data_IF_288592810138
#
_entry.id   IF_288592810138
#
_cell.length_a   1.000
_cell.length_b   1.000
_cell.length_c   1.000
_cell.angle_alpha   90.00
_cell.angle_beta   90.00
_cell.angle_gamma   90.00
#
_symmetry.space_group_name_H-M   'P 1'
#
loop_
_entity.id
_entity.type
_entity.pdbx_description
1 polymer ?
#
# COMPACT_ATOMS: atom_id res chain seq x y z
N UNK A 1 -9.64 -1.98 -6.44
CA UNK A 1 -9.11 -2.83 -5.04
C UNK A 1 -9.54 -4.27 -6.10
N UNK A 2 -8.54 -4.96 -6.27
CA UNK A 2 -8.06 -6.04 -6.72
C UNK A 2 -8.71 -7.09 -5.41
N UNK A 3 -9.54 -7.95 -5.81
CA UNK A 3 -9.60 -8.92 -4.48
C UNK A 3 -7.90 -10.02 -3.75
N UNK A 4 -7.57 -9.85 -2.86
CA UNK A 4 -6.30 -10.41 -2.18
C UNK A 4 -5.99 -11.79 -3.24
N UNK A 5 -5.26 -11.64 -3.63
CA UNK A 5 -4.61 -12.68 -4.84
C UNK A 5 -4.08 -13.90 -3.76
N UNK A 6 -4.26 -14.33 -2.61
CA UNK A 6 -4.37 -14.72 -1.43
C UNK A 6 -5.63 -15.87 -1.44
N UNK A 7 -6.03 -16.44 -2.47
CA UNK A 7 -7.05 -17.52 -2.27
C UNK A 7 -7.36 -17.70 -3.79
N UNK A 8 -6.87 -16.90 -4.26
CA UNK A 8 -7.41 -17.73 -5.86
C UNK A 8 -6.76 -18.74 -6.51
N UNK A 9 -7.18 -19.61 -6.76
CA UNK A 9 -7.00 -21.21 -7.41
C UNK A 9 -6.55 -20.66 -9.07
N UNK A 10 -5.47 -21.14 -9.36
CA UNK A 10 -5.29 -21.10 -10.59
C UNK A 10 -6.35 -21.18 -12.08
N UNK A 11 -7.40 -21.78 -11.14
CA UNK A 11 -8.52 -21.57 -12.22
C UNK A 11 -9.17 -19.98 -12.55
N UNK A 12 -9.33 -19.30 -10.89
CA UNK A 12 -9.71 -18.00 -10.72
C UNK A 12 -8.64 -16.68 -11.54
N UNK A 13 -7.49 -17.20 -11.68
CA UNK A 13 -6.59 -16.38 -12.13
C UNK A 13 -6.79 -16.42 -13.82
N UNK A 14 -7.25 -17.88 -14.23
CA UNK A 14 -7.41 -18.33 -15.56
C UNK A 14 -8.45 -17.54 -15.74
N UNK A 15 -9.63 -17.43 -15.30
CA UNK A 15 -11.03 -16.47 -15.80
C UNK A 15 -11.03 -15.03 -15.47
N UNK A 16 -10.20 -14.69 -14.63
CA UNK A 16 -9.37 -13.28 -14.52
C UNK A 16 -8.66 -12.66 -15.89
N UNK A 17 -8.21 -14.00 -16.45
CA UNK A 17 -7.33 -13.27 -18.32
C UNK A 17 -8.28 -13.90 -18.71
N UNK A 18 -9.10 -14.89 -18.78
CA UNK A 18 -10.57 -14.76 -20.01
C UNK A 18 -11.70 -14.09 -20.09
N UNK A 19 -11.35 -13.04 -19.13
CA UNK A 19 -12.48 -11.83 -18.82
C UNK A 19 -11.97 -10.83 -20.49
N UNK A 20 -13.65 -10.82 -21.16
CA UNK A 20 -13.32 -9.65 -22.15
C UNK A 20 -12.66 -8.01 -21.66
N UNK A 21 -11.98 -7.45 -22.15
CA UNK A 21 -11.18 -5.93 -21.79
C UNK A 21 -12.21 -5.44 -21.35
N UNK A 22 -13.80 -5.30 -22.31
CA UNK A 22 -14.48 -4.27 -22.01
C UNK A 22 -15.29 -4.75 -19.90
N UNK A 23 -14.74 -5.66 -19.47
CA UNK A 23 -15.18 -5.90 -18.31
C UNK A 23 -14.25 -5.82 -17.43
N UNK A 24 -13.18 -5.35 -17.72
CA UNK A 24 -11.76 -4.87 -16.76
C UNK A 24 -11.79 -3.78 -16.94
N UNK A 25 -12.96 -2.64 -17.58
CA UNK A 25 -12.77 -1.37 -18.37
C UNK A 25 -12.90 -0.28 -16.64
N UNK A 26 -13.33 0.22 -15.56
CA UNK A 26 -13.67 1.03 -14.51
C UNK A 26 -15.51 1.44 -15.22
N UNK A 27 -16.74 1.19 -14.43
CA UNK A 27 -17.57 1.86 -15.15
C UNK A 27 -17.63 3.32 -13.87
N UNK A 28 -17.30 4.61 -14.89
CA UNK A 28 -17.54 5.72 -13.78
C UNK A 28 -18.79 6.48 -14.20
N UNK A 29 -19.36 6.98 -12.98
CA UNK A 29 -20.36 7.81 -13.50
C UNK A 29 -19.35 8.77 -14.18
N UNK A 30 -20.34 9.96 -15.66
CA UNK A 30 -20.07 11.00 -15.81
C UNK A 30 -20.09 12.11 -14.90
N UNK A 31 -20.26 12.53 -14.09
CA UNK A 31 -19.82 13.49 -13.12
C UNK A 31 -18.68 13.34 -12.40
N UNK A 32 -18.36 11.79 -12.29
CA UNK A 32 -17.08 11.75 -11.51
C UNK A 32 -15.95 11.39 -12.33
N UNK A 33 -15.73 11.35 -13.41
CA UNK A 33 -15.04 11.38 -14.49
C UNK A 33 -13.52 12.28 -14.21
N UNK A 34 -13.48 13.53 -13.87
CA UNK A 34 -13.03 14.76 -13.94
C UNK A 34 -12.10 13.92 -12.81
N UNK A 35 -12.65 13.78 -11.61
CA UNK A 35 -12.18 13.12 -10.26
C UNK A 35 -11.43 11.93 -9.90
N UNK A 36 -11.71 10.91 -11.06
CA UNK A 36 -11.49 9.55 -11.77
C UNK A 36 -10.01 9.64 -12.67
N UNK A 37 -9.66 10.41 -13.04
CA UNK A 37 -8.92 10.56 -13.67
C UNK A 37 -8.00 11.67 -13.05
N UNK A 38 -7.75 12.78 -11.94
CA UNK A 38 -7.10 12.92 -11.26
C UNK A 38 -6.45 11.88 -10.26
N UNK A 39 -7.39 11.07 -10.03
CA UNK A 39 -6.77 10.08 -8.75
C UNK A 39 -5.85 8.87 -10.27
N UNK A 40 -6.37 8.87 -11.04
CA UNK A 40 -5.49 7.69 -11.70
C UNK A 40 -4.30 8.36 -12.09
N UNK A 41 -3.97 9.74 -12.06
CA UNK A 41 -2.75 10.82 -12.43
C UNK A 41 -1.77 10.64 -11.53
N UNK A 42 -2.49 10.73 -10.03
CA UNK A 42 -1.94 10.71 -8.72
C UNK A 42 -1.89 9.33 -8.50
N UNK A 43 -2.02 8.27 -8.93
CA UNK A 43 -1.58 6.78 -8.83
C UNK A 43 -0.65 6.22 -9.53
N UNK A 44 -0.47 7.07 -10.52
CA UNK A 44 0.61 6.55 -11.33
C UNK A 44 2.44 7.68 -11.09
N UNK A 45 1.86 8.61 -10.51
CA UNK A 45 3.07 10.01 -10.43
C UNK A 45 3.23 9.04 -8.64
N UNK A 46 3.06 8.08 -8.05
CA UNK A 46 3.07 8.08 -6.62
C UNK A 46 3.78 6.92 -7.02
N UNK A 47 3.01 6.13 -7.85
CA UNK A 47 4.19 5.20 -8.48
C UNK A 47 5.12 5.16 -8.75
N UNK A 48 5.22 6.13 -10.15
CA UNK A 48 6.82 6.56 -10.24
C UNK A 48 7.82 6.47 -9.47
N UNK A 49 7.43 7.41 -8.50
CA UNK A 49 8.08 7.93 -6.90
C UNK A 49 8.74 6.53 -6.48
N UNK A 50 7.76 5.89 -5.92
CA UNK A 50 7.76 4.71 -5.58
C UNK A 50 8.89 3.40 -6.06
N UNK A 51 8.85 3.43 -7.71
CA UNK A 51 9.89 2.51 -8.02
C UNK A 51 11.12 3.44 -7.83
N UNK A 52 11.29 4.32 -7.70
CA UNK A 52 13.06 4.80 -7.70
C UNK A 52 13.44 4.13 -5.57
N UNK A 53 12.54 3.88 -5.18
CA UNK A 53 12.93 3.78 -4.21
C UNK A 53 13.40 1.78 -4.11
N UNK A 54 14.33 1.21 -4.05
CA UNK A 54 15.27 0.37 -3.77
C UNK A 54 15.41 0.04 -2.47
N UNK A 55 14.45 -1.01 -1.25
CA UNK A 55 15.30 -0.91 0.06
C UNK A 55 14.33 -2.59 0.38
N UNK A 56 15.05 -3.20 1.15
CA UNK A 56 14.83 -4.73 1.37
C UNK A 56 13.17 -4.82 2.30
N UNK A 57 13.06 -3.68 3.18
CA UNK A 57 11.54 -3.26 3.70
C UNK A 57 10.85 -2.08 3.35
N UNK A 58 10.80 -2.09 1.93
CA UNK A 58 10.13 -1.61 1.14
C UNK A 58 9.60 -2.40 -0.20
N UNK A 59 8.46 -2.60 -0.46
CA UNK A 59 8.01 -3.67 -1.79
C UNK A 59 8.22 -2.51 -2.88
N UNK A 60 9.26 -3.46 -4.00
CA UNK A 60 9.86 -3.11 -5.10
C UNK A 60 8.67 -2.83 -6.54
N UNK A 61 8.28 -1.77 -7.02
CA UNK A 61 7.89 -1.90 -8.01
C UNK A 61 8.13 -2.06 -9.34
N UNK A 62 7.68 -2.97 -9.95
CA UNK A 62 8.55 -4.03 -11.16
C UNK A 62 8.29 -3.03 -12.50
N UNK A 63 6.92 -2.94 -12.63
CA UNK A 63 6.46 -1.92 -13.72
C UNK A 63 4.96 -1.27 -13.55
N UNK A 64 4.93 -0.32 -14.24
CA UNK A 64 3.09 -0.12 -14.30
C UNK A 64 3.22 0.64 -15.52
N UNK A 65 1.48 0.04 -16.05
CA UNK A 65 1.14 0.03 -17.17
C UNK A 65 -0.15 0.91 -17.37
N UNK A 66 -0.53 1.50 -18.42
CA UNK A 66 -2.05 2.13 -18.60
C UNK A 66 -2.91 1.12 -19.48
N UNK A 67 -4.01 0.99 -18.92
CA UNK A 67 -4.54 -0.28 -19.75
C UNK A 67 -6.53 -0.42 -19.27
N UNK A 68 -7.26 -0.41 -20.23
CA UNK A 68 -8.86 -0.09 -19.79
C UNK A 68 -8.96 0.51 -18.99
N UNK A 69 -8.73 1.81 -19.62
CA UNK A 69 -8.63 3.37 -19.03
C UNK A 69 -8.29 2.85 -17.23
N UNK A 70 -7.58 2.45 -16.54
CA UNK A 70 -6.77 2.67 -15.37
C UNK A 70 -5.42 2.32 -15.33
N UNK A 71 -5.13 2.27 -14.49
CA UNK A 71 -3.19 2.25 -14.39
C UNK A 71 -3.00 1.07 -13.23
N UNK A 72 -2.15 -0.09 -13.89
CA UNK A 72 -1.72 -1.28 -13.52
C UNK A 72 -0.15 -0.92 -12.77
N UNK A 73 -0.15 -1.02 -11.26
CA UNK A 73 1.39 -0.89 -10.90
C UNK A 73 1.09 -2.95 -10.60
N UNK A 74 2.42 -3.13 -11.32
CA UNK A 74 3.53 -4.63 -10.97
C UNK A 74 4.30 -4.79 -9.80
N UNK A 75 4.08 -5.51 -9.32
CA UNK A 75 5.05 -5.47 -7.81
C UNK A 75 5.64 -6.73 -7.65
N UNK A 76 6.91 -6.49 -6.93
CA UNK A 76 7.30 -8.02 -6.50
C UNK A 76 6.16 -9.04 -5.88
N UNK A 77 5.95 -10.18 -6.41
CA UNK A 77 5.02 -10.98 -5.17
C UNK A 77 6.32 -11.67 -4.23
N UNK A 78 5.41 -11.58 -2.56
CA UNK A 78 5.95 -11.88 -1.63
C UNK A 78 5.53 -13.50 -1.09
N UNK A 79 5.81 -13.92 -0.40
CA UNK A 79 5.54 -15.08 0.21
C UNK A 79 5.85 -15.24 1.56
N UNK A 80 4.80 -15.26 2.52
CA UNK A 80 4.31 -14.47 3.71
C UNK A 80 3.02 -14.40 4.34
N UNK A 81 2.81 -13.73 5.54
CA UNK A 81 1.77 -12.96 6.07
C UNK A 81 1.81 -11.75 5.81
N UNK A 82 0.83 -11.30 6.17
CA UNK A 82 0.90 -9.85 6.88
C UNK A 82 0.55 -9.67 8.52
N UNK A 83 1.15 -8.73 9.26
CA UNK A 83 1.59 -8.50 10.21
C UNK A 83 0.22 -8.67 10.81
N UNK A 84 -0.85 -8.21 10.56
CA UNK A 84 -2.33 -8.27 11.03
C UNK A 84 -2.97 -9.94 11.26
N UNK A 85 -2.32 -10.30 9.99
CA UNK A 85 -3.07 -12.02 10.00
C UNK A 85 -1.86 -13.13 11.23
N UNK A 86 -0.84 -12.74 11.64
CA UNK A 86 -0.11 -13.25 12.21
C UNK A 86 -1.03 -12.89 13.86
N UNK A 87 -1.38 -11.50 13.80
CA UNK A 87 -1.93 -10.96 15.49
C UNK A 87 -3.00 -11.72 15.18
N UNK A 88 -4.14 -11.65 14.27
CA UNK A 88 -5.16 -12.19 14.34
C UNK A 88 -5.07 -14.22 14.43
N UNK A 89 -3.63 -14.63 14.26
CA UNK A 89 -3.90 -16.23 14.42
C UNK A 89 -3.46 -16.22 15.56
N UNK A 90 -2.35 -15.48 16.12
CA UNK A 90 -1.76 -15.22 17.54
C UNK A 90 -2.90 -15.61 18.40
N UNK A 91 -3.94 -14.16 18.57
CA UNK A 91 -5.09 -14.44 19.35
C UNK A 91 -5.85 -15.42 19.25
N UNK A 92 -6.53 -16.08 17.94
CA UNK A 92 -7.23 -17.12 18.06
C UNK A 92 -6.26 -18.64 18.82
N UNK A 93 -4.73 -18.75 18.38
CA UNK A 93 -4.18 -19.81 19.31
C UNK A 93 -3.85 -19.34 20.77
N UNK A 94 -4.19 -18.48 20.78
CA UNK A 94 -4.46 -17.92 22.52
C UNK A 94 -2.75 -17.96 23.01
N UNK A 95 -2.12 -17.37 21.94
CA UNK A 95 -0.48 -17.86 22.07
C UNK A 95 0.20 -16.35 22.75
N UNK A 96 -0.24 -16.07 23.51
CA UNK A 96 0.19 -14.45 24.29
C UNK A 96 1.41 -14.05 24.00
N UNK A 97 2.42 -15.23 23.89
CA UNK A 97 3.87 -15.05 23.90
C UNK A 97 4.29 -14.87 22.51
N UNK A 98 3.77 -15.23 21.09
CA UNK A 98 4.00 -14.61 20.02
C UNK A 98 4.87 -13.49 19.97
N UNK A 99 4.61 -12.50 20.40
CA UNK A 99 5.48 -10.67 19.96
C UNK A 99 6.02 -10.91 21.44
N UNK A 100 7.55 -10.96 21.66
CA UNK A 100 8.50 -10.73 22.54
C UNK A 100 8.72 -9.36 21.95
N UNK A 101 9.00 -8.55 23.12
CA UNK A 101 9.64 -7.59 22.80
C UNK A 101 10.99 -7.28 21.80
N UNK A 102 11.59 -8.43 21.86
CA UNK A 102 12.95 -8.36 20.65
C UNK A 102 12.14 -8.67 19.43
N UNK A 103 10.82 -9.38 19.44
CA UNK A 103 10.79 -9.42 18.01
C UNK A 103 9.83 -8.21 17.27
N UNK A 104 9.14 -7.65 17.90
CA UNK A 104 8.73 -6.16 17.72
C UNK A 104 9.81 -5.02 17.64
N UNK A 105 10.76 -4.82 18.41
CA UNK A 105 11.89 -4.19 18.29
C UNK A 105 12.33 -4.47 16.84
N UNK A 106 13.14 -5.57 16.80
CA UNK A 106 13.73 -5.81 15.03
C UNK A 106 12.86 -5.85 13.88
N UNK A 107 11.43 -5.85 14.44
CA UNK A 107 10.45 -5.91 13.20
C UNK A 107 9.98 -4.33 13.42
N UNK A 108 9.64 -3.51 14.02
CA UNK A 108 10.32 -2.41 13.81
C UNK A 108 11.82 -1.62 13.40
N UNK A 109 12.84 -2.09 13.70
CA UNK A 109 14.16 -1.49 13.27
C UNK A 109 13.87 -1.46 11.50
N UNK A 110 13.25 -2.72 11.18
CA UNK A 110 13.74 -3.12 9.90
C UNK A 110 12.66 -1.77 9.22
N UNK A 111 11.42 -1.88 9.81
CA UNK A 111 10.19 -0.92 8.83
C UNK A 111 10.66 0.43 9.08
N UNK A 112 11.12 0.84 10.08
CA UNK A 112 12.13 2.40 10.52
C UNK A 112 12.95 2.75 9.29
N UNK A 113 13.86 1.80 8.80
CA UNK A 113 14.67 1.83 8.08
C UNK A 113 14.21 1.80 6.67
N UNK A 114 13.43 0.93 6.29
CA UNK A 114 12.47 1.41 5.15
C UNK A 114 11.69 2.78 5.41
N UNK A 115 10.92 3.48 6.04
CA UNK A 115 10.69 4.33 6.14
C UNK A 115 11.05 5.87 5.83
N UNK A 116 12.11 5.56 6.77
CA UNK A 116 13.55 6.60 6.39
C UNK A 116 13.97 6.87 4.78
N UNK A 117 14.00 5.66 3.98
CA UNK A 117 14.44 5.68 2.79
C UNK A 117 12.92 6.39 1.84
N UNK A 118 11.78 6.35 2.02
CA UNK A 118 10.89 6.63 1.51
C UNK A 118 10.67 8.29 2.21
N UNK A 119 10.98 8.65 3.20
CA UNK A 119 10.75 9.59 3.45
C UNK A 119 12.43 10.62 3.02
N UNK A 120 13.21 9.78 3.02
CA UNK A 120 14.43 10.83 1.97
C UNK A 120 13.80 11.04 0.13
N UNK A 121 13.39 10.22 -0.19
CA UNK A 121 12.33 10.63 -1.30
C UNK A 121 10.88 11.25 -1.22
N UNK A 122 11.34 12.29 -0.05
CA UNK A 122 9.86 13.05 0.14
C UNK A 122 8.44 12.53 -0.16
N UNK A 123 8.18 11.75 0.00
CA UNK A 123 7.19 10.79 0.21
C UNK A 123 6.80 10.11 1.89
N UNK A 124 5.47 10.45 1.91
CA UNK A 124 4.64 9.84 3.09
C UNK A 124 4.13 8.95 2.65
N UNK A 125 4.18 7.74 3.37
CA UNK A 125 3.52 6.34 3.52
C UNK A 125 1.55 6.88 3.60
N UNK A 126 1.65 7.66 5.28
CA UNK A 126 0.52 7.67 5.48
C UNK A 126 -0.89 6.54 6.13
N UNK A 127 -0.83 5.35 5.54
CA UNK A 127 -1.60 4.33 6.31
C UNK A 127 -0.38 2.87 6.37
N UNK A 128 0.40 3.28 8.06
CA UNK A 128 0.48 2.91 8.44
C UNK A 128 0.22 1.78 9.72
N UNK A 129 -0.15 0.31 8.72
CA UNK A 129 -0.94 -0.39 9.81
C UNK A 129 -0.38 -1.80 10.05
N UNK A 130 -0.52 -2.98 10.80
CA UNK A 130 -0.14 -4.28 10.16
C UNK A 130 -0.86 -4.63 9.44
N UNK A 131 -1.64 -4.16 8.58
CA UNK A 131 -2.59 -4.50 7.04
C UNK A 131 -1.25 -4.56 6.27
N UNK A 132 -0.68 -2.96 6.52
CA UNK A 132 0.45 -3.06 5.13
C UNK A 132 2.11 -3.47 5.39
N UNK A 133 1.66 -3.80 6.47
CA UNK A 133 3.09 -4.46 7.05
C UNK A 133 3.16 -5.73 6.83
N UNK A 134 4.30 -6.56 5.62
CA UNK A 134 3.89 -8.02 5.29
C UNK A 134 5.69 -8.80 6.16
N UNK A 135 5.23 -9.56 6.48
CA UNK A 135 6.21 -10.43 6.99
C UNK A 135 6.50 -11.94 6.24
N UNK A 136 7.93 -11.54 5.45
CA UNK A 136 8.54 -12.59 4.43
C UNK A 136 8.17 -13.90 5.06
N UNK A 137 8.46 -15.12 4.74
CA UNK A 137 8.70 -16.83 4.73
C UNK A 137 10.68 -16.55 5.72
N UNK A 138 10.93 -15.73 5.35
CA UNK A 138 12.57 -15.42 6.31
C UNK A 138 12.75 -14.53 6.79
N UNK A 139 11.70 -14.34 7.65
CA UNK A 139 11.04 -13.47 8.96
C UNK A 139 11.44 -11.47 8.42
N UNK A 140 11.80 -11.25 7.36
CA UNK A 140 11.42 -9.95 7.19
C UNK A 140 10.60 -8.32 6.69
N UNK A 141 10.55 -7.76 7.42
CA UNK A 141 9.50 -6.71 7.41
C UNK A 141 9.26 -5.71 5.77
N UNK A 142 8.46 -6.20 5.52
CA UNK A 142 8.06 -5.27 3.79
C UNK A 142 7.06 -4.54 4.23
N UNK A 143 6.83 -2.93 3.88
CA UNK A 143 6.11 -2.22 3.93
C UNK A 143 5.27 -2.08 2.54
N UNK A 144 4.19 -2.34 2.54
CA UNK A 144 3.13 -2.29 1.39
C UNK A 144 2.02 -1.52 1.40
N UNK A 145 1.45 -1.24 0.04
CA UNK A 145 0.25 -0.60 0.04
C UNK A 145 0.78 1.07 0.31
N UNK A 146 1.13 1.72 -0.58
CA UNK A 146 1.18 3.37 -1.18
C UNK A 146 0.23 3.93 -1.51
N UNK A 147 -0.72 3.40 -1.54
CA UNK A 147 -1.97 4.26 -1.61
C UNK A 147 -2.49 5.34 -1.73
N UNK A 148 -2.12 5.72 -0.54
CA UNK A 148 -2.36 6.73 0.66
C UNK A 148 -0.95 7.39 0.53
N UNK A 149 0.22 7.06 -0.02
CA UNK A 149 1.04 8.10 -0.27
C UNK A 149 0.95 9.29 -1.16
N UNK A 150 2.03 10.31 -0.58
CA UNK A 150 2.41 11.35 -1.21
C UNK A 150 3.13 12.09 -1.10
N UNK A 151 3.62 12.88 -2.13
CA UNK A 151 5.21 13.38 -2.15
C UNK A 151 4.78 14.98 -1.42
N UNK A 152 5.23 15.00 -0.50
CA UNK A 152 5.73 16.31 0.61
C UNK A 152 5.72 17.63 -0.30
N UNK A 153 5.81 17.29 -1.53
CA UNK A 153 5.95 19.14 -2.33
C UNK A 153 4.91 18.83 -3.47
N UNK A 154 4.18 18.46 -3.15
CA UNK A 154 2.92 19.04 -4.24
C UNK A 154 2.13 20.43 -4.30
N UNK A 155 2.62 21.13 -5.20
CA UNK A 155 3.05 22.57 -5.18
C UNK A 155 1.50 23.10 -5.44
N UNK A 156 0.85 22.18 -6.06
CA UNK A 156 -0.87 22.89 -6.69
C UNK A 156 -1.65 22.30 -5.48
N UNK A 157 -2.19 23.14 -4.99
CA UNK A 157 -3.55 23.22 -4.03
C UNK A 157 -4.67 22.43 -4.25
N UNK A 158 -5.11 21.37 -4.68
CA UNK A 158 -5.83 20.51 -4.98
C UNK A 158 -5.37 19.39 -3.61
N UNK A 159 -5.96 19.49 -2.61
CA UNK A 159 -6.08 18.55 -1.87
C UNK A 159 -7.00 17.40 -2.01
N UNK A 160 -6.51 16.32 -2.80
CA UNK A 160 -7.60 15.11 -2.30
C UNK A 160 -7.52 14.94 -1.16
N UNK A 161 -8.10 14.98 0.03
CA UNK A 161 -7.50 14.14 1.50
C UNK A 161 -6.97 12.83 1.24
N UNK A 162 -6.04 12.79 2.14
CA UNK A 162 -5.49 11.17 2.42
C UNK A 162 -6.41 10.74 2.96
N UNK A 163 -6.66 9.52 2.24
CA UNK A 163 -7.66 8.34 2.82
C UNK A 163 -6.49 7.71 4.12
N UNK A 164 -7.50 7.75 5.07
CA UNK A 164 -7.05 7.01 5.93
C UNK A 164 -7.65 5.81 7.33
N UNK A 165 -6.38 5.02 8.08
CA UNK A 165 -7.43 4.06 8.48
C UNK A 165 -7.99 4.54 10.06
N UNK A 166 -9.19 4.61 10.47
CA UNK A 166 -9.42 4.98 11.43
C UNK A 166 -8.73 4.05 12.59
N UNK A 167 -8.02 4.74 13.78
CA UNK A 167 -7.34 4.06 14.86
C UNK A 167 -5.71 3.77 14.40
N UNK A 168 -5.29 4.09 13.35
CA UNK A 168 -4.22 3.94 12.71
C UNK A 168 -3.42 5.15 12.40
N UNK A 169 -4.27 6.40 12.02
CA UNK A 169 -4.04 7.57 11.80
C UNK A 169 -3.39 8.41 12.76
N UNK A 170 -2.39 9.30 12.40
CA UNK A 170 -1.81 10.01 13.28
C UNK A 170 -2.84 11.58 13.75
N UNK A 171 -2.86 12.16 14.54
CA UNK A 171 -4.09 13.15 14.89
C UNK A 171 -4.07 14.17 14.27
N UNK A 172 -2.86 14.76 13.20
CA UNK A 172 -3.11 15.28 12.39
C UNK A 172 -4.00 15.29 11.35
N UNK A 173 -3.60 14.76 10.97
CA UNK A 173 -4.84 13.40 9.55
C UNK A 173 -6.00 13.82 9.86
N UNK A 174 -6.71 14.18 11.00
CA UNK A 174 -8.31 14.27 11.01
C UNK A 174 -8.44 16.09 11.71
N UNK A 175 -7.10 16.94 11.21
CA UNK A 175 -7.46 18.17 11.69
C UNK A 175 -7.69 18.68 9.71
N UNK A 176 -8.17 19.61 9.40
CA UNK A 176 -8.67 19.77 7.91
C UNK A 176 -7.92 20.80 7.48
N UNK A 177 -6.51 21.83 8.53
CA UNK A 177 -5.58 22.40 8.07
C UNK A 177 -4.17 21.31 8.75
N UNK A 178 -4.31 20.46 9.09
CA UNK A 178 -2.81 19.77 9.68
C UNK A 178 -1.89 19.84 8.75
N UNK A 179 -0.91 20.41 8.40
CA UNK A 179 0.51 19.69 7.93
C UNK A 179 1.29 18.51 7.72
N UNK A 180 1.33 17.61 7.09
CA UNK A 180 1.57 16.24 6.75
C UNK A 180 2.80 16.37 7.16
N UNK A 181 3.90 15.84 7.62
CA UNK A 181 5.97 16.00 7.38
C UNK A 181 5.71 14.79 8.33
N UNK A 182 7.26 14.30 7.49
CA UNK A 182 7.58 12.91 8.09
C UNK A 182 8.27 12.85 9.63
#
# INVERSE_FOLDING_TARGET
VFPDARGMSDADMQALAERSPGELTPRVKPEKQPLYRLGLKSFFEEGRSLAQISHPSVVSVLNFFRENETVYMVMNYLQGDTLQDFIVTARDLKRDKVFRESTIRSLFDEILRGLRIVHQHKMLHLDIKPANIFITNDNKAVLLDFGAAREVLSKEGNFIRPMYTPGFAAPEMYRRDGSLGP
#
